data_IF_363313128218
#
_entry.id   IF_363313128218
#
_cell.length_a   1.000
_cell.length_b   1.000
_cell.length_c   1.000
_cell.angle_alpha   90.00
_cell.angle_beta   90.00
_cell.angle_gamma   90.00
#
_symmetry.space_group_name_H-M   'P 1'
#
loop_
_entity.id
_entity.type
_entity.pdbx_description
1 polymer ?
#
# COMPACT_ATOMS: atom_id res chain seq x y z
N UNK A 1 -17.98 23.82 -6.65
CA UNK A 1 -17.37 22.73 -6.76
C UNK A 1 -16.84 22.90 -8.76
N UNK A 2 -17.49 23.16 -9.32
CA UNK A 2 -16.95 23.10 -11.08
C UNK A 2 -16.48 24.36 -11.03
N UNK A 3 -16.12 25.68 -10.51
CA UNK A 3 -14.80 26.23 -10.67
C UNK A 3 -13.56 25.66 -9.88
N UNK A 4 -13.58 25.13 -8.82
CA UNK A 4 -12.05 24.46 -8.53
C UNK A 4 -12.16 23.39 -9.13
N UNK A 5 -12.49 22.39 -9.88
CA UNK A 5 -12.53 21.33 -11.04
C UNK A 5 -12.10 22.27 -11.82
N UNK A 6 -12.33 23.24 -12.45
CA UNK A 6 -12.09 23.56 -14.05
C UNK A 6 -10.95 23.97 -13.50
N UNK A 7 -10.29 24.87 -12.76
CA UNK A 7 -9.04 25.48 -11.96
C UNK A 7 -7.72 24.53 -12.31
N UNK A 8 -8.22 22.96 -11.26
CA UNK A 8 -7.50 22.09 -10.49
C UNK A 8 -6.86 21.29 -11.87
N UNK A 9 -8.33 20.93 -12.23
CA UNK A 9 -8.09 19.50 -13.19
C UNK A 9 -7.75 19.39 -14.53
N UNK A 10 -6.43 19.22 -15.00
CA UNK A 10 -5.85 19.81 -15.91
C UNK A 10 -6.47 19.00 -17.48
N UNK A 11 -6.66 17.71 -17.15
CA UNK A 11 -7.77 17.20 -18.33
C UNK A 11 -8.92 17.16 -18.35
N UNK A 12 -9.61 16.65 -19.19
CA UNK A 12 -11.38 15.97 -19.65
C UNK A 12 -11.58 15.42 -18.61
N UNK A 13 -10.79 13.77 -18.59
CA UNK A 13 -10.76 13.02 -17.80
C UNK A 13 -10.72 13.28 -16.25
N UNK A 14 -10.07 13.47 -15.77
CA UNK A 14 -9.70 13.98 -14.30
C UNK A 14 -11.39 15.31 -14.06
N UNK A 15 -11.55 15.86 -14.77
CA UNK A 15 -12.78 16.94 -14.47
C UNK A 15 -13.93 16.27 -14.19
N UNK A 16 -14.54 15.37 -15.46
CA UNK A 16 -15.60 14.49 -15.57
C UNK A 16 -15.54 13.52 -14.02
N UNK A 17 -14.50 12.95 -14.10
CA UNK A 17 -13.84 12.25 -12.43
C UNK A 17 -14.31 12.98 -11.14
N UNK A 18 -13.80 13.89 -11.20
CA UNK A 18 -14.55 14.97 -9.87
C UNK A 18 -15.89 15.17 -10.02
N UNK A 19 -16.27 15.56 -10.95
CA UNK A 19 -17.72 15.59 -11.27
C UNK A 19 -18.82 14.96 -10.99
N UNK A 20 -18.04 13.36 -11.26
CA UNK A 20 -19.02 12.10 -10.86
C UNK A 20 -18.68 11.87 -9.29
N UNK A 21 -17.67 11.81 -8.88
CA UNK A 21 -17.14 11.48 -7.41
C UNK A 21 -17.88 12.96 -6.45
N UNK A 22 -18.25 13.48 -6.98
CA UNK A 22 -19.21 15.05 -6.26
C UNK A 22 -20.77 14.83 -6.18
N UNK A 23 -21.11 14.15 -7.51
CA UNK A 23 -22.43 13.59 -7.60
C UNK A 23 -22.75 12.49 -6.69
N UNK A 24 -22.00 11.44 -7.51
CA UNK A 24 -22.17 9.83 -6.44
C UNK A 24 -22.16 10.40 -4.29
N UNK A 25 -21.22 10.80 -4.63
CA UNK A 25 -20.21 10.45 -2.89
C UNK A 25 -21.07 12.39 -2.28
N UNK A 26 -21.98 13.09 -2.61
CA UNK A 26 -21.76 14.44 -2.05
C UNK A 26 -21.04 15.22 -1.34
N UNK A 27 -19.79 14.99 -1.93
CA UNK A 27 -18.45 15.80 -1.12
C UNK A 27 -18.86 17.14 -1.21
N UNK A 28 -18.23 17.77 -0.06
CA UNK A 28 -18.37 19.26 0.32
C UNK A 28 -17.51 19.72 -0.57
N UNK A 29 -17.53 21.14 -0.97
CA UNK A 29 -16.50 22.11 -1.40
C UNK A 29 -15.13 21.73 -0.65
N UNK A 30 -15.02 21.92 0.52
CA UNK A 30 -13.97 21.36 0.97
C UNK A 30 -13.01 20.24 0.99
N UNK A 31 -14.12 19.35 1.07
CA UNK A 31 -13.76 17.92 0.73
C UNK A 31 -12.89 17.74 -0.38
N UNK A 32 -13.71 18.25 -1.70
CA UNK A 32 -13.14 18.33 -2.99
C UNK A 32 -11.67 19.09 -3.09
N UNK A 33 -11.84 20.34 -2.42
CA UNK A 33 -10.70 21.10 -2.61
C UNK A 33 -9.17 19.92 -1.97
N UNK A 34 -9.54 19.44 -0.70
CA UNK A 34 -8.28 18.51 -0.22
C UNK A 34 -7.94 17.50 -1.08
N UNK A 35 -9.28 16.92 -2.46
CA UNK A 35 -8.96 15.94 -3.14
C UNK A 35 -8.44 16.29 -4.12
N UNK A 36 -8.70 17.56 -4.94
CA UNK A 36 -7.69 18.25 -6.10
C UNK A 36 -6.55 19.15 -5.74
N UNK A 37 -6.28 18.73 -4.47
CA UNK A 37 -4.59 18.98 -3.98
C UNK A 37 -4.09 18.00 -3.66
N UNK A 38 -4.64 16.90 -3.06
CA UNK A 38 -3.80 15.26 -3.21
C UNK A 38 -4.22 14.74 -4.78
N UNK A 39 -4.33 15.38 -5.49
CA UNK A 39 -4.51 14.98 -7.02
C UNK A 39 -5.03 13.29 -6.81
N UNK A 40 -6.19 13.37 -6.53
CA UNK A 40 -6.69 12.02 -6.27
C UNK A 40 -7.11 11.29 -7.75
N UNK A 41 -7.22 11.96 -8.85
CA UNK A 41 -7.58 11.26 -10.20
C UNK A 41 -6.25 10.85 -10.51
N UNK A 42 -5.29 10.67 -10.36
CA UNK A 42 -3.65 10.13 -10.36
C UNK A 42 -3.62 9.67 -10.10
N UNK A 43 -4.02 9.11 -8.66
CA UNK A 43 -3.89 8.17 -7.67
C UNK A 43 -5.08 6.89 -7.51
N UNK A 44 -6.01 7.31 -8.47
CA UNK A 44 -7.69 6.71 -7.81
C UNK A 44 -7.44 4.91 -8.78
N UNK A 45 -7.88 4.05 -8.03
CA UNK A 45 -7.89 2.46 -8.83
C UNK A 45 -6.84 1.86 -9.35
N UNK A 46 -5.85 2.42 -8.75
CA UNK A 46 -4.93 1.29 -9.14
C UNK A 46 -4.50 0.28 -8.09
N UNK A 47 -4.67 0.50 -6.47
CA UNK A 47 -4.67 -0.18 -5.22
C UNK A 47 -6.26 -1.09 -5.40
N UNK A 48 -6.69 -1.92 -5.73
CA UNK A 48 -7.53 -2.67 -5.35
C UNK A 48 -7.24 -3.00 -3.76
N UNK A 49 -8.80 -2.39 -3.08
CA UNK A 49 -9.12 -1.93 -2.04
C UNK A 49 -10.60 -2.31 -1.63
N UNK A 50 -10.73 -1.95 -0.16
CA UNK A 50 -12.01 -1.95 0.98
C UNK A 50 -12.04 -0.84 1.48
N UNK A 51 -11.03 0.01 1.58
CA UNK A 51 -11.30 1.00 2.14
C UNK A 51 -12.58 2.04 2.19
N UNK A 52 -13.25 2.31 1.34
CA UNK A 52 -14.14 2.92 1.48
C UNK A 52 -15.61 2.40 2.08
N UNK A 53 -15.55 1.22 2.25
CA UNK A 53 -16.19 -0.05 3.31
C UNK A 53 -16.51 0.15 4.78
N UNK A 54 -14.89 0.03 4.94
CA UNK A 54 -14.21 -0.33 6.00
C UNK A 54 -13.24 0.39 6.78
N UNK A 55 -13.53 1.79 6.36
CA UNK A 55 -12.93 2.99 7.46
C UNK A 55 -13.97 3.65 7.54
N UNK A 56 -13.77 4.62 8.79
CA UNK A 56 -14.90 5.01 9.54
C UNK A 56 -15.27 6.31 8.75
N UNK A 57 -14.98 7.03 7.72
CA UNK A 57 -15.43 8.27 6.94
C UNK A 57 -14.79 8.48 5.22
N UNK A 58 -15.55 8.67 4.91
CA UNK A 58 -14.69 9.01 3.20
C UNK A 58 -13.39 9.91 3.04
N UNK A 59 -13.10 10.41 4.31
CA UNK A 59 -11.99 11.32 4.35
C UNK A 59 -10.77 10.45 4.75
N UNK A 60 -11.28 9.36 5.85
CA UNK A 60 -9.71 8.71 5.82
C UNK A 60 -9.58 7.31 4.89
N UNK A 61 -10.51 6.98 4.19
CA UNK A 61 -10.77 6.02 3.20
C UNK A 61 -9.60 6.67 2.17
N UNK A 62 -10.24 7.81 1.96
CA UNK A 62 -9.48 8.28 0.79
C UNK A 62 -7.77 8.25 1.10
N UNK A 63 -7.59 9.34 2.18
CA UNK A 63 -6.03 9.39 2.98
C UNK A 63 -5.53 8.02 2.55
N UNK A 64 -6.29 6.98 3.08
CA UNK A 64 -5.48 5.46 2.80
C UNK A 64 -5.66 5.46 1.30
N UNK A 65 -6.49 5.33 0.50
CA UNK A 65 -6.09 5.33 -0.85
C UNK A 65 -5.03 5.99 -1.84
N UNK A 66 -4.85 7.52 -1.14
CA UNK A 66 -3.84 8.18 -1.31
C UNK A 66 -2.11 7.89 -0.55
N UNK A 67 -2.29 7.20 0.11
CA UNK A 67 -0.78 6.79 1.19
C UNK A 67 -0.18 5.32 0.49
N UNK A 68 -1.40 4.82 0.02
CA UNK A 68 -0.72 3.66 -0.72
C UNK A 68 -0.28 3.69 -2.55
N UNK A 69 0.26 2.88 -2.84
CA UNK A 69 0.57 2.71 -4.49
C UNK A 69 0.05 1.08 -5.20
N UNK A 70 -0.51 1.30 -5.91
CA UNK A 70 -1.18 -0.28 -6.65
C UNK A 70 0.45 -1.02 -7.12
N UNK A 71 2.34 -0.35 -7.14
CA UNK A 71 2.63 -1.22 -7.50
C UNK A 71 3.87 -0.05 -7.23
N UNK A 72 4.97 -0.98 -6.01
CA UNK A 72 6.46 -0.75 -5.50
C UNK A 72 7.70 -1.40 -6.40
N UNK A 73 8.39 -0.23 -6.39
CA UNK A 73 9.82 -0.49 -7.48
C UNK A 73 10.49 -0.71 -6.34
N UNK A 74 11.34 -1.83 -5.80
CA UNK A 74 12.02 -2.59 -4.96
C UNK A 74 13.32 -2.71 -5.32
N UNK A 75 14.15 -1.42 -5.92
CA UNK A 75 15.28 -1.62 -6.31
C UNK A 75 16.41 -1.99 -5.76
N UNK A 76 16.67 -2.19 -4.55
CA UNK A 76 17.68 -2.58 -3.45
C UNK A 76 17.46 -4.33 -3.37
N UNK A 77 16.36 -5.02 -3.87
CA UNK A 77 16.14 -6.23 -3.33
C UNK A 77 17.50 -7.02 -4.81
N UNK A 78 17.91 -7.86 -4.33
CA UNK A 78 18.83 -8.39 -5.65
C UNK A 78 18.20 -9.73 -5.79
N UNK A 79 17.60 -10.02 -6.91
CA UNK A 79 17.02 -10.93 -7.81
C UNK A 79 17.59 -12.12 -7.84
N UNK A 80 19.42 -11.77 -7.99
CA UNK A 80 19.90 -13.31 -8.17
C UNK A 80 19.80 -14.16 -7.11
N UNK A 81 19.13 -13.79 -5.83
CA UNK A 81 19.34 -14.43 -4.65
C UNK A 81 17.33 -14.97 -4.36
N UNK A 82 17.14 -14.62 -5.73
CA UNK A 82 15.62 -14.81 -5.36
C UNK A 82 15.30 -16.57 -6.26
N UNK A 83 14.85 -17.57 -5.57
CA UNK A 83 14.57 -18.65 -6.38
C UNK A 83 13.10 -18.76 -6.91
N UNK A 84 12.61 -18.94 -8.19
CA UNK A 84 11.25 -19.23 -8.18
C UNK A 84 10.86 -20.68 -7.49
N UNK A 85 11.33 -21.30 -6.96
CA UNK A 85 10.78 -23.18 -7.16
C UNK A 85 10.37 -22.83 -5.04
N UNK A 86 11.37 -21.86 -4.40
CA UNK A 86 10.57 -21.66 -3.26
C UNK A 86 10.35 -20.78 -2.64
N UNK A 87 8.82 -20.43 -2.77
CA UNK A 87 8.62 -19.53 -2.20
C UNK A 87 8.70 -18.50 -0.86
N UNK A 88 8.40 -19.38 0.24
CA UNK A 88 9.03 -19.19 1.18
C UNK A 88 10.37 -18.69 1.87
N UNK A 89 11.33 -19.12 1.21
CA UNK A 89 12.45 -18.35 0.54
C UNK A 89 12.91 -17.35 0.36
N UNK A 90 12.14 -17.14 -0.76
CA UNK A 90 11.98 -15.81 -1.68
C UNK A 90 11.43 -14.50 -0.88
N UNK A 91 10.28 -15.28 -0.06
CA UNK A 91 9.73 -14.25 1.00
C UNK A 91 10.77 -13.70 2.39
N UNK A 92 11.12 -14.55 2.51
CA UNK A 92 12.32 -14.38 3.79
C UNK A 92 14.02 -13.04 3.27
N UNK A 93 13.97 -13.37 1.92
CA UNK A 93 14.76 -13.04 0.98
C UNK A 93 14.41 -11.29 0.84
N UNK A 94 13.42 -11.37 0.53
CA UNK A 94 12.52 -9.97 0.22
C UNK A 94 13.14 -9.09 1.40
N UNK A 95 11.76 -9.90 2.70
CA UNK A 95 11.86 -9.05 3.84
C UNK A 95 13.23 -8.85 4.70
N UNK A 96 14.21 -9.60 4.77
CA UNK A 96 15.79 -9.49 5.25
C UNK A 96 16.17 -8.25 3.99
N UNK A 97 15.87 -8.00 2.67
CA UNK A 97 16.38 -7.07 1.91
C UNK A 97 15.48 -5.82 1.81
N UNK A 98 14.25 -5.87 2.71
CA UNK A 98 13.52 -4.35 3.15
C UNK A 98 13.98 -4.43 4.36
N UNK A 99 14.25 -4.79 4.93
CA UNK A 99 14.51 -4.52 6.92
C UNK A 99 15.81 -3.61 6.44
N UNK A 100 16.61 -4.67 5.91
CA UNK A 100 18.44 -4.19 5.66
C UNK A 100 18.37 -2.71 4.90
N UNK A 101 17.27 -2.52 4.05
CA UNK A 101 17.10 -1.05 3.09
C UNK A 101 15.49 -0.52 3.75
N UNK A 102 14.88 -0.19 4.63
CA UNK A 102 13.94 0.18 5.84
C UNK A 102 13.88 1.56 5.58
N UNK A 103 14.98 2.22 5.36
CA UNK A 103 15.02 3.87 4.83
C UNK A 103 14.52 4.15 3.00
N UNK A 104 15.59 3.57 2.46
CA UNK A 104 15.30 3.31 1.11
C UNK A 104 13.03 2.78 0.84
N UNK A 105 13.32 1.99 1.66
CA UNK A 105 11.48 1.09 2.03
C UNK A 105 10.50 2.32 2.02
N UNK A 106 10.91 2.75 3.07
CA UNK A 106 9.55 4.03 3.95
C UNK A 106 9.81 5.05 2.77
N UNK A 107 11.01 5.51 2.35
CA UNK A 107 10.79 6.88 1.12
C UNK A 107 10.29 6.21 -0.18
N UNK A 108 9.90 4.87 -0.50
CA UNK A 108 9.38 4.26 -1.57
C UNK A 108 7.90 3.87 -1.38
N UNK A 109 6.90 3.69 0.00
CA UNK A 109 5.97 3.36 0.39
C UNK A 109 5.39 4.85 0.84
N UNK A 110 5.91 6.07 1.38
CA UNK A 110 5.32 7.29 1.40
C UNK A 110 6.05 7.93 2.97
N UNK A 111 6.09 9.38 2.91
CA UNK A 111 6.85 10.31 4.08
C UNK A 111 5.95 9.98 5.49
N UNK A 112 4.70 9.46 5.51
CA UNK A 112 4.04 9.22 6.81
C UNK A 112 4.34 8.19 7.55
N UNK A 113 5.01 7.02 7.01
CA UNK A 113 5.24 5.95 7.78
C UNK A 113 6.60 6.11 8.81
N UNK A 114 6.15 5.50 9.71
CA UNK A 114 6.83 5.19 10.57
C UNK A 114 7.15 3.61 10.78
N UNK A 115 8.34 2.96 10.78
CA UNK A 115 8.47 1.38 11.04
C UNK A 115 8.57 0.74 12.41
N UNK A 116 7.72 0.04 13.14
CA UNK A 116 7.97 -0.50 13.99
C UNK A 116 8.76 -1.61 14.20
N UNK A 117 8.58 -2.58 13.30
CA UNK A 117 9.28 -3.93 13.48
C UNK A 117 8.91 -4.83 12.43
N UNK A 118 9.57 -5.49 12.23
CA UNK A 118 9.35 -7.15 11.15
C UNK A 118 9.33 -8.21 12.28
N UNK A 119 8.84 -9.24 11.32
CA UNK A 119 7.77 -10.38 12.30
C UNK A 119 7.94 -10.38 13.57
N UNK A 120 6.69 -9.65 13.66
CA UNK A 120 5.93 -8.97 14.85
C UNK A 120 5.36 -9.63 15.51
N UNK A 121 5.80 -10.66 16.31
CA UNK A 121 5.21 -11.25 16.91
C UNK A 121 3.89 -10.63 17.88
N UNK A 122 2.82 -11.31 17.70
CA UNK A 122 1.67 -11.63 18.87
C UNK A 122 1.38 -12.55 19.29
N UNK A 123 0.62 -12.96 20.48
CA UNK A 123 0.06 -13.86 21.12
C UNK A 123 -1.96 -13.88 21.23
N UNK A 124 -2.58 -14.43 20.55
CA UNK A 124 -4.40 -14.81 20.87
C UNK A 124 -4.48 -16.02 21.50
N UNK A 125 -4.95 -15.78 22.29
CA UNK A 125 -5.34 -17.36 22.93
C UNK A 125 -4.49 -18.49 23.10
N UNK A 126 -3.16 -18.13 22.98
CA UNK A 126 -2.19 -19.58 23.31
C UNK A 126 -1.64 -19.55 21.28
N UNK A 127 -2.11 -19.07 20.43
CA UNK A 127 -1.53 -19.19 19.14
C UNK A 127 -0.74 -18.09 18.81
N UNK A 128 0.58 -18.41 18.45
CA UNK A 128 1.88 -17.33 18.22
C UNK A 128 1.00 -16.54 16.41
N UNK A 129 1.19 -15.79 16.26
CA UNK A 129 1.18 -15.11 14.66
C UNK A 129 2.19 -13.68 14.85
N UNK A 130 2.66 -13.76 13.48
CA UNK A 130 4.13 -12.86 12.82
C UNK A 130 3.80 -12.16 11.98
N UNK A 131 3.42 -10.27 12.06
CA UNK A 131 3.36 -9.80 11.15
C UNK A 131 4.61 -9.54 10.18
N UNK A 132 4.93 -9.53 9.17
CA UNK A 132 5.98 -9.95 8.32
C UNK A 132 6.39 -8.31 8.42
N UNK A 133 5.95 -7.18 8.00
CA UNK A 133 5.97 -5.54 8.73
C UNK A 133 4.96 -5.04 9.47
N UNK A 134 5.46 -4.40 10.31
CA UNK A 134 4.53 -3.63 10.86
C UNK A 134 4.66 -2.08 11.05
N UNK A 135 4.42 -1.39 10.41
CA UNK A 135 4.13 0.12 10.35
C UNK A 135 3.10 1.10 11.41
N UNK A 136 3.09 2.45 11.78
CA UNK A 136 2.46 3.36 11.75
C UNK A 136 2.34 4.36 10.81
N UNK A 137 1.28 4.99 10.31
CA UNK A 137 1.29 5.85 9.41
C UNK A 137 0.56 7.28 10.06
N UNK A 138 1.36 8.23 9.71
CA UNK A 138 1.22 9.70 10.53
C UNK A 138 -0.18 9.92 10.28
N UNK A 139 -0.03 10.04 9.30
CA UNK A 139 -1.59 10.91 8.27
C UNK A 139 -2.63 9.67 8.61
N UNK A 140 -2.75 8.98 8.20
CA UNK A 140 -3.99 7.79 8.43
C UNK A 140 -4.25 7.52 10.31
N UNK A 141 -3.21 8.03 11.17
CA UNK A 141 -3.40 7.97 12.52
C UNK A 141 -3.78 6.15 12.31
N UNK A 142 -2.80 5.21 12.25
CA UNK A 142 -3.30 3.72 11.90
C UNK A 142 -2.37 2.97 12.03
N UNK A 143 -2.12 1.74 12.68
CA UNK A 143 -1.04 0.80 12.48
C UNK A 143 -1.56 0.36 10.83
N UNK A 144 -0.16 -0.28 10.26
CA UNK A 144 -0.07 -0.58 9.17
C UNK A 144 0.50 -1.88 9.35
N UNK A 145 0.01 -2.95 8.54
CA UNK A 145 0.44 -4.59 8.40
C UNK A 145 0.56 -4.38 7.21
N UNK A 146 1.91 -5.03 7.14
CA UNK A 146 2.27 -5.30 5.37
C UNK A 146 2.87 -7.42 5.35
N UNK A 147 1.91 -7.72 4.53
CA UNK A 147 2.49 -9.42 4.49
C UNK A 147 3.06 -9.08 3.24
N UNK A 148 4.33 -10.06 3.20
CA UNK A 148 5.04 -10.40 1.79
C UNK A 148 4.87 -11.70 1.22
N UNK A 149 4.31 -11.28 0.01
CA UNK A 149 4.39 -12.59 -0.72
C UNK A 149 5.23 -12.56 -2.19
N UNK A 150 6.11 -13.54 -2.35
CA UNK A 150 7.48 -13.66 -3.52
C UNK A 150 6.57 -14.19 -4.81
N UNK A 151 5.12 -14.81 -4.81
CA UNK A 151 4.86 -15.62 -6.23
C UNK A 151 3.13 -14.62 -5.99
N UNK A 152 2.30 -15.08 -7.15
CA UNK A 152 0.94 -14.56 -7.39
C UNK A 152 -0.26 -14.24 -6.15
N UNK A 153 -1.31 -13.56 -6.09
CA UNK A 153 -1.65 -13.46 -5.37
C UNK A 153 -2.66 -14.30 -4.86
N UNK A 154 -2.80 -15.02 -3.55
CA UNK A 154 -3.82 -16.01 -3.20
C UNK A 154 -5.27 -15.32 -2.40
N UNK A 155 -6.29 -15.91 -2.45
CA UNK A 155 -7.34 -15.47 -1.41
C UNK A 155 -7.06 -15.65 -0.05
N UNK A 156 -6.86 -16.76 0.07
CA UNK A 156 -6.15 -17.51 1.81
C UNK A 156 -5.04 -16.58 2.15
N UNK A 157 -4.21 -15.28 1.60
CA UNK A 157 -3.57 -14.37 2.00
C UNK A 157 -4.45 -13.12 3.07
N UNK A 158 -5.79 -12.78 2.30
CA UNK A 158 -6.70 -11.86 2.61
C UNK A 158 -7.06 -12.75 4.27
N UNK A 159 -7.36 -13.52 4.20
CA UNK A 159 -7.75 -14.16 5.28
C UNK A 159 -6.57 -14.39 6.67
N UNK A 160 -5.96 -14.46 6.60
CA UNK A 160 -4.46 -14.19 7.40
C UNK A 160 -4.57 -12.80 7.97
N UNK A 161 -4.44 -12.18 6.59
CA UNK A 161 -4.20 -10.69 7.31
C UNK A 161 -5.79 -10.21 8.08
N UNK A 162 -6.36 -10.74 7.82
CA UNK A 162 -7.86 -10.28 8.05
C UNK A 162 -7.76 -10.86 9.82
N UNK A 163 -7.02 -11.49 10.45
CA UNK A 163 -6.82 -12.43 11.66
C UNK A 163 -5.99 -11.26 12.21
N UNK A 164 -4.84 -11.07 11.56
CA UNK A 164 -3.63 -10.17 11.85
C UNK A 164 -4.64 -8.55 12.36
N UNK A 165 -5.14 -7.91 11.62
CA UNK A 165 -5.72 -6.85 11.72
C UNK A 165 -6.64 -6.63 12.89
N UNK A 166 -7.55 -7.83 13.09
CA UNK A 166 -8.22 -8.25 14.16
C UNK A 166 -7.42 -8.15 15.86
N UNK A 167 -6.22 -8.68 15.30
CA UNK A 167 -5.71 -8.82 17.18
C UNK A 167 -5.19 -7.30 17.07
N UNK A 168 -4.32 -7.07 16.37
CA UNK A 168 -3.65 -5.41 16.54
C UNK A 168 -4.99 -4.70 16.71
N UNK A 169 -5.95 -4.85 16.19
CA UNK A 169 -7.51 -3.47 17.21
C UNK A 169 -7.71 -4.15 18.10
N UNK A 170 -7.59 -4.64 18.73
CA UNK A 170 -7.61 -5.25 19.74
C UNK A 170 -6.74 -5.00 20.99
N UNK A 171 -5.41 -5.58 20.69
CA UNK A 171 -4.88 -5.65 21.67
C UNK A 171 -3.63 -4.65 21.06
N UNK A 172 -3.52 -4.16 20.83
CA UNK A 172 -2.03 -3.30 20.16
C UNK A 172 -2.62 -2.00 19.63
N UNK A 173 -3.89 -1.66 19.54
CA UNK A 173 -4.28 -0.08 18.57
C UNK A 173 -4.18 0.44 20.52
N UNK A 174 -4.02 1.67 19.93
CA UNK A 174 -4.97 2.54 21.05
C UNK A 174 -5.83 3.17 20.70
N UNK A 175 -6.88 3.70 21.92
CA UNK A 175 -7.50 4.55 21.68
C UNK A 175 -8.26 5.18 21.00
N UNK A 176 -7.18 6.43 21.14
CA UNK A 176 -6.93 7.33 20.03
C UNK A 176 -6.53 6.99 18.43
N UNK A 177 -6.46 5.95 18.05
CA UNK A 177 -5.44 5.21 16.86
C UNK A 177 -7.53 4.74 15.77
N UNK A 178 -7.15 5.39 14.86
CA UNK A 178 -7.92 4.62 13.47
C UNK A 178 -7.96 3.00 13.41
N UNK A 179 -8.72 2.59 12.99
CA UNK A 179 -8.61 0.64 12.80
C UNK A 179 -7.27 0.69 11.83
N UNK A 180 -6.61 -0.75 12.05
CA UNK A 180 -5.66 -0.75 11.72
C UNK A 180 -5.72 -1.40 9.86
N UNK A 181 -5.03 -0.84 9.38
CA UNK A 181 -5.11 -1.21 7.96
C UNK A 181 -4.14 -2.50 7.17
N UNK A 182 -4.66 -3.17 6.44
CA UNK A 182 -3.46 -4.34 6.11
C UNK A 182 -2.91 -3.95 4.78
N UNK A 183 -1.99 -4.56 4.16
CA UNK A 183 -1.42 -4.37 2.74
C UNK A 183 -0.92 -5.77 2.39
N UNK A 184 -1.50 -6.47 1.13
CA UNK A 184 -0.77 -7.87 1.20
C UNK A 184 0.31 -7.05 -0.32
N UNK A 185 1.27 -7.33 -0.29
CA UNK A 185 2.78 -7.25 -1.25
C UNK A 185 2.98 -8.28 -2.07
N UNK A 186 2.97 -8.69 -3.59
CA UNK A 186 3.04 -9.74 -3.86
C UNK A 186 3.72 -9.35 -4.84
N UNK A 187 3.94 -10.37 -6.05
CA UNK A 187 4.67 -9.78 -7.29
C UNK A 187 3.51 -10.06 -8.59
N UNK A 188 2.79 -10.68 -8.14
CA UNK A 188 1.18 -10.68 -9.66
C UNK A 188 0.31 -10.39 -8.75
N UNK A 189 -1.00 -9.62 -9.25
CA UNK A 189 -2.65 -9.83 -8.78
C UNK A 189 -3.08 -9.81 -10.51
N UNK A 190 -4.31 -10.22 -10.26
CA UNK A 190 -5.51 -10.44 -11.28
C UNK A 190 -6.22 -8.69 -10.31
N UNK A 191 -6.35 -7.42 -10.96
CA UNK A 191 -6.74 -6.71 -10.24
C UNK A 191 -8.68 -6.73 -9.74
N UNK A 192 -9.16 -7.03 -10.81
CA UNK A 192 -10.44 -7.51 -10.69
C UNK A 192 -10.76 -8.37 -9.72
N UNK A 193 -9.94 -9.72 -9.89
CA UNK A 193 -10.28 -10.42 -8.89
C UNK A 193 -9.88 -10.14 -7.44
N UNK A 194 -9.24 -9.49 -7.14
CA UNK A 194 -8.60 -8.88 -5.80
C UNK A 194 -9.98 -7.71 -5.54
N UNK A 195 -10.45 -7.12 -6.44
CA UNK A 195 -11.68 -5.84 -5.59
C UNK A 195 -12.35 -7.08 -5.67
N UNK A 196 -12.70 -7.97 -6.19
CA UNK A 196 -13.92 -8.56 -5.77
C UNK A 196 -13.71 -9.56 -4.22
N UNK A 197 -12.43 -10.19 -4.37
CA UNK A 197 -12.21 -11.31 -3.22
C UNK A 197 -11.92 -10.27 -1.74
N UNK A 198 -11.80 -9.29 -2.07
CA UNK A 198 -11.62 -8.38 -0.49
C UNK A 198 -12.85 -7.71 -0.23
N UNK A 199 -13.77 -7.39 -1.03
CA UNK A 199 -15.18 -6.86 -0.77
C UNK A 199 -15.53 -7.34 0.34
N UNK A 200 -15.86 -8.69 0.66
CA UNK A 200 -16.77 -9.25 1.67
C UNK A 200 -16.04 -9.29 2.84
N UNK A 201 -14.66 -8.44 3.09
CA UNK A 201 -13.90 -8.36 4.38
C UNK A 201 -14.12 -7.12 5.30
N UNK A 202 -14.54 -7.14 6.42
CA UNK A 202 -14.58 -6.13 7.26
C UNK A 202 -13.84 -5.31 8.21
N UNK A 203 -12.70 -5.79 7.45
CA UNK A 203 -11.03 -5.02 7.90
C UNK A 203 -10.85 -4.33 6.63
N UNK A 204 -9.68 -3.09 6.88
CA UNK A 204 -9.54 -2.20 5.97
C UNK A 204 -8.14 -2.87 5.44
N UNK A 205 -8.21 -3.08 4.00
CA UNK A 205 -7.51 -4.21 3.51
C UNK A 205 -6.95 -3.68 1.68
N UNK A 206 -5.50 -3.76 1.63
CA UNK A 206 -5.52 -3.72 0.04
C UNK A 206 -4.44 -4.83 -0.33
N UNK A 207 -4.73 -4.90 -1.68
CA UNK A 207 -3.01 -5.72 -1.75
C UNK A 207 -2.69 -4.65 -3.35
N UNK A 208 -1.56 -4.53 -3.38
CA UNK A 208 -0.37 -4.21 -4.14
C UNK A 208 0.77 -5.13 -4.52
N UNK A 209 1.35 -4.65 -6.22
CA UNK A 209 2.24 -5.52 -6.29
C UNK A 209 4.02 -4.87 -6.21
N UNK A 210 4.79 -5.87 -6.51
CA UNK A 210 6.11 -5.15 -6.11
C UNK A 210 6.74 -5.36 -7.31
N UNK A 211 8.13 -4.66 -7.83
CA UNK A 211 8.94 -4.95 -9.03
C UNK A 211 10.51 -5.24 -8.26
N UNK A 212 10.85 -5.86 -8.22
CA UNK A 212 12.85 -5.86 -8.31
C UNK A 212 13.42 -5.97 -9.34
N UNK A 213 14.93 -4.88 -9.23
CA UNK A 213 15.11 -4.46 -10.48
C UNK A 213 15.93 -4.92 -11.40
N UNK A 214 15.78 -6.57 -11.90
CA UNK A 214 16.30 -6.96 -12.84
C UNK A 214 14.86 -6.77 -13.53
N UNK A 215 13.25 -6.72 -13.39
CA UNK A 215 11.70 -7.22 -13.67
C UNK A 215 11.62 -5.56 -14.51
N UNK A 216 12.55 -4.82 -14.05
CA UNK A 216 12.23 -3.11 -15.10
C UNK A 216 12.42 -3.33 -16.15
N UNK A 217 11.73 -2.30 -16.89
CA UNK A 217 11.57 -2.50 -18.74
C UNK A 217 13.16 -1.90 -18.90
N UNK A 218 13.53 -2.20 -19.78
CA UNK A 218 15.12 -1.72 -20.40
C UNK A 218 15.53 -0.42 -20.32
N UNK A 219 14.22 0.31 -21.32
CA UNK A 219 13.76 1.97 -20.83
C UNK A 219 14.35 2.43 -19.57
N UNK A 220 13.50 1.66 -18.66
CA UNK A 220 13.54 2.57 -17.50
C UNK A 220 15.02 2.43 -17.01
N UNK A 221 15.73 0.77 -16.90
CA UNK A 221 17.00 0.47 -16.90
C UNK A 221 18.29 1.70 -16.94
N UNK A 222 18.19 1.50 -18.13
CA UNK A 222 19.27 2.69 -19.33
C UNK A 222 19.33 3.88 -18.72
N UNK A 223 17.67 4.56 -18.02
CA UNK A 223 17.84 6.25 -17.29
C UNK A 223 18.13 6.28 -15.86
N UNK A 224 18.02 5.00 -15.26
CA UNK A 224 18.89 5.24 -14.40
C UNK A 224 20.20 5.37 -13.96
N UNK A 225 21.40 6.58 -13.65
CA UNK A 225 22.72 6.67 -13.55
C UNK A 225 23.26 5.40 -13.00
N UNK A 226 24.05 4.62 -13.63
CA UNK A 226 24.91 3.70 -13.17
C UNK A 226 25.46 3.86 -11.63
N UNK A 227 25.24 3.28 -10.66
CA UNK A 227 26.04 3.95 -9.23
C UNK A 227 27.23 3.92 -9.45
N UNK A 228 27.85 3.70 -10.34
CA UNK A 228 29.71 3.57 -10.30
C UNK A 228 29.62 5.73 -10.94
N UNK A 229 28.80 5.82 -11.67
CA UNK A 229 28.68 7.29 -12.30
C UNK A 229 28.27 7.67 -11.14
N UNK A 230 27.67 8.22 -10.28
CA UNK A 230 27.19 8.54 -8.76
C UNK A 230 28.09 8.49 -7.82
N UNK A 231 28.64 7.39 -7.86
CA UNK A 231 29.92 7.92 -6.45
C UNK A 231 31.14 8.77 -7.04
N UNK A 232 31.05 8.69 -9.06
CA UNK A 232 32.67 10.29 -9.06
C UNK A 232 31.90 11.07 -8.57
N UNK A 233 30.55 11.37 -8.48
CA UNK A 233 30.17 12.82 -8.05
C UNK A 233 30.21 12.95 -6.48
N UNK A 234 30.62 12.42 -5.85
CA UNK A 234 30.82 12.09 -4.46
C UNK A 234 32.12 11.87 -3.94
#
# INVERSE_FOLDING_TARGET
HHTEIISKAKTLEARLFYIHECAIRYWSKYTLRDYLKADLYSHRGTLPNNFAQTLPDTKQALKAVCSFKDEYLLDFINVEELNEQEEDLDEKIVEKAIVANVKKFIMTFGQDFSFIGNQYRMEVAGEEMFIDLLFFNRELNSLVAVELKSGKFRTSYLGQLNTYLSALDTYIRKPHENPSIGIILCKEMNQTFVEFAVRDYNKPMGVATYRASKDMPERLRNALPNIEDLKKLL
#
